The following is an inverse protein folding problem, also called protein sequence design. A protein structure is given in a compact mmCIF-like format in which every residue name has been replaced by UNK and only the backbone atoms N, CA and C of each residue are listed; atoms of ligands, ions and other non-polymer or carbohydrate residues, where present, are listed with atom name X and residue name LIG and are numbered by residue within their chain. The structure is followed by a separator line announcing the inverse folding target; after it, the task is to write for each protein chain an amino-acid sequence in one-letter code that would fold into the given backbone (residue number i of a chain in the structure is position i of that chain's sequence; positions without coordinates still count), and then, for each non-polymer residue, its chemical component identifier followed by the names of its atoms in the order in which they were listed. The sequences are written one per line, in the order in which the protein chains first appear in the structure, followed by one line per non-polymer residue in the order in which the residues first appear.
data_IF_398448994354
#
_entry.id   IF_398448994354
#
_cell.length_a   1.000
_cell.length_b   1.000
_cell.length_c   1.000
_cell.angle_alpha   90.00
_cell.angle_beta   90.00
_cell.angle_gamma   90.00
#
_symmetry.space_group_name_H-M   'P 1'
#
loop_
_entity.id
_entity.type
_entity.pdbx_description
1 polymer ?
#
# COMPACT_ATOMS: atom_id res chain seq x y z
N UNK A 1 -33.33 -58.52 -26.35
CA UNK A 1 -32.87 -59.68 -26.93
C UNK A 1 -31.36 -59.66 -27.17
N UNK A 2 -30.43 -60.32 -26.53
CA UNK A 2 -29.52 -61.54 -26.59
C UNK A 2 -28.75 -61.17 -27.59
N UNK A 3 -27.30 -61.07 -28.25
CA UNK A 3 -26.90 -62.39 -27.80
C UNK A 3 -24.89 -61.72 -27.32
N UNK A 4 -24.58 -62.71 -26.50
CA UNK A 4 -22.94 -62.75 -25.85
C UNK A 4 -22.19 -63.63 -27.02
N UNK A 5 -20.95 -63.49 -26.86
CA UNK A 5 -19.96 -64.43 -27.53
C UNK A 5 -18.40 -63.70 -28.44
N UNK A 6 -17.44 -63.62 -27.79
CA UNK A 6 -16.60 -64.61 -27.73
C UNK A 6 -15.06 -63.67 -27.56
N UNK A 7 -14.40 -63.35 -26.14
CA UNK A 7 -13.11 -63.55 -26.30
C UNK A 7 -11.97 -65.02 -27.04
N UNK A 8 -11.17 -64.79 -27.59
CA UNK A 8 -9.93 -65.07 -26.81
C UNK A 8 -8.61 -64.25 -27.38
N UNK A 9 -7.30 -63.50 -26.49
CA UNK A 9 -6.58 -64.00 -25.86
C UNK A 9 -5.12 -63.92 -26.91
N UNK A 10 -4.11 -63.04 -25.97
CA UNK A 10 -2.64 -63.11 -26.39
C UNK A 10 -2.46 -62.14 -27.75
N UNK A 11 -1.30 -61.37 -27.47
CA UNK A 11 0.01 -61.31 -27.05
C UNK A 11 0.99 -60.03 -27.26
N UNK A 12 1.77 -59.30 -25.86
CA UNK A 12 2.49 -59.05 -25.91
C UNK A 12 3.67 -58.29 -26.61
N UNK A 13 4.36 -57.21 -25.90
CA UNK A 13 5.39 -56.31 -25.69
C UNK A 13 5.12 -55.20 -26.75
N UNK A 14 6.24 -54.06 -26.35
CA UNK A 14 6.96 -53.22 -26.82
C UNK A 14 6.75 -51.53 -26.34
N UNK A 15 6.46 -51.66 -25.00
CA UNK A 15 6.68 -50.03 -24.29
C UNK A 15 8.49 -49.68 -24.98
N UNK A 16 8.42 -48.87 -26.04
CA UNK A 16 9.42 -47.84 -26.63
C UNK A 16 8.81 -46.45 -26.05
N UNK A 17 9.30 -46.37 -24.60
CA UNK A 17 8.93 -44.98 -24.21
C UNK A 17 10.78 -43.82 -24.54
N UNK A 18 10.15 -43.24 -25.92
CA UNK A 18 10.91 -42.37 -26.08
C UNK A 18 10.77 -40.90 -25.18
N UNK A 19 12.11 -41.20 -24.35
CA UNK A 19 12.25 -39.70 -23.53
C UNK A 19 12.76 -38.68 -24.31
N UNK A 20 11.35 -37.78 -24.36
CA UNK A 20 11.34 -36.26 -24.44
C UNK A 20 13.01 -35.94 -23.72
N UNK A 21 13.45 -35.06 -24.58
CA UNK A 21 14.80 -34.43 -23.86
C UNK A 21 14.07 -33.08 -22.78
N UNK A 22 14.57 -33.25 -21.68
CA UNK A 22 13.97 -32.51 -20.41
C UNK A 22 14.23 -30.22 -21.05
N UNK A 23 13.03 -30.36 -21.10
CA UNK A 23 13.06 -28.69 -21.25
C UNK A 23 13.45 -28.03 -20.16
N UNK A 24 15.15 -27.87 -20.19
CA UNK A 24 15.68 -27.03 -18.58
C UNK A 24 14.73 -26.09 -18.86
N UNK A 25 14.23 -25.62 -17.92
CA UNK A 25 14.44 -24.44 -17.18
C UNK A 25 14.94 -23.13 -17.57
N UNK A 26 14.83 -22.30 -18.47
CA UNK A 26 15.61 -21.34 -18.98
C UNK A 26 15.66 -20.59 -17.30
N UNK A 27 17.24 -20.93 -17.06
CA UNK A 27 17.56 -19.70 -15.83
C UNK A 27 17.45 -18.14 -16.43
N UNK A 28 16.14 -17.30 -16.45
CA UNK A 28 16.32 -16.43 -16.41
C UNK A 28 17.54 -15.82 -15.59
N UNK A 29 18.50 -15.83 -16.14
CA UNK A 29 19.60 -15.12 -14.55
C UNK A 29 19.35 -13.61 -14.71
N UNK A 30 18.85 -13.28 -13.80
CA UNK A 30 18.67 -11.93 -13.12
C UNK A 30 19.95 -10.89 -13.18
N UNK A 31 20.78 -10.89 -13.98
CA UNK A 31 21.86 -10.34 -13.94
C UNK A 31 21.97 -8.86 -15.22
N UNK A 32 21.02 -8.45 -15.61
CA UNK A 32 21.03 -7.22 -16.52
C UNK A 32 20.09 -6.62 -16.55
N UNK A 33 19.51 -6.27 -14.95
CA UNK A 33 18.20 -4.96 -15.21
C UNK A 33 18.84 -3.66 -14.02
N UNK A 34 20.60 -3.56 -14.02
CA UNK A 34 21.02 -2.72 -12.81
C UNK A 34 21.13 -1.58 -13.35
N UNK A 35 20.17 -1.02 -14.02
CA UNK A 35 20.51 0.59 -14.50
C UNK A 35 19.05 1.66 -14.60
N UNK A 36 18.05 0.90 -14.01
CA UNK A 36 17.35 1.91 -13.90
C UNK A 36 16.32 2.37 -12.89
N UNK A 37 17.22 1.86 -11.75
CA UNK A 37 17.09 1.76 -9.97
C UNK A 37 17.94 2.31 -9.25
N UNK A 38 17.80 3.13 -8.61
CA UNK A 38 18.41 3.82 -7.40
C UNK A 38 19.81 3.12 -7.19
N UNK A 39 21.01 3.14 -6.32
CA UNK A 39 21.24 2.22 -5.70
C UNK A 39 21.04 1.56 -3.93
N UNK A 40 20.12 2.45 -3.45
CA UNK A 40 19.52 2.18 -2.18
C UNK A 40 18.44 0.94 -2.60
N UNK A 41 17.51 0.77 -3.26
CA UNK A 41 16.49 -0.30 -3.69
C UNK A 41 16.88 -1.47 -4.01
N UNK A 42 17.65 -1.84 -3.34
CA UNK A 42 18.01 -3.80 -3.12
C UNK A 42 16.89 -4.49 -3.56
N UNK A 43 15.45 -4.17 -3.60
CA UNK A 43 14.24 -5.19 -3.60
C UNK A 43 13.41 -4.47 -4.05
N UNK A 44 12.22 -5.38 -4.71
CA UNK A 44 11.08 -4.54 -5.35
C UNK A 44 10.15 -3.99 -4.36
N UNK A 45 9.76 -2.60 -4.77
CA UNK A 45 9.03 -1.57 -3.77
C UNK A 45 7.66 -2.59 -3.25
N UNK A 46 7.24 -2.17 -1.75
CA UNK A 46 5.94 -2.49 -1.15
C UNK A 46 4.83 -2.33 -2.84
N UNK A 47 3.81 -2.81 -2.45
CA UNK A 47 2.58 -3.22 -3.39
C UNK A 47 2.34 -1.67 -3.23
N UNK A 48 2.21 -1.29 -1.95
CA UNK A 48 1.31 0.09 -1.84
C UNK A 48 2.58 1.70 -2.55
N UNK A 49 3.44 1.29 -2.17
CA UNK A 49 3.99 2.42 -3.25
C UNK A 49 3.99 2.89 -4.64
N UNK A 50 3.42 3.73 -4.95
CA UNK A 50 3.52 4.84 -5.59
C UNK A 50 4.66 5.93 -6.00
N UNK A 51 5.75 5.88 -5.21
CA UNK A 51 6.88 6.65 -5.39
C UNK A 51 7.51 6.30 -7.03
N UNK A 52 7.61 6.99 -7.69
CA UNK A 52 8.86 7.00 -8.96
C UNK A 52 10.30 7.47 -8.10
N UNK A 53 11.05 5.98 -8.33
CA UNK A 53 12.35 5.88 -7.92
C UNK A 53 13.14 6.11 -8.91
N UNK A 54 14.00 7.01 -9.48
CA UNK A 54 14.61 7.06 -10.79
C UNK A 54 16.14 6.61 -9.86
N UNK A 55 17.14 6.11 -11.23
CA UNK A 55 18.39 5.82 -11.39
C UNK A 55 19.48 6.84 -10.31
N UNK A 56 19.30 8.23 -10.38
CA UNK A 56 19.58 8.74 -9.69
C UNK A 56 19.53 9.64 -8.36
N UNK A 57 18.51 9.41 -7.74
CA UNK A 57 17.41 9.48 -6.63
C UNK A 57 18.57 8.97 -5.08
N UNK A 58 18.85 9.86 -4.59
CA UNK A 58 20.15 9.90 -3.52
C UNK A 58 19.74 9.02 -2.07
N UNK A 59 20.26 8.91 -1.38
CA UNK A 59 19.57 8.26 -0.03
C UNK A 59 18.83 9.41 0.43
N UNK A 60 18.60 10.53 0.35
CA UNK A 60 17.91 11.27 1.13
C UNK A 60 16.42 11.66 0.27
N UNK A 61 16.15 11.01 -0.82
CA UNK A 61 14.98 10.21 -1.65
C UNK A 61 14.83 9.07 -1.23
N UNK A 62 15.14 8.21 -0.60
CA UNK A 62 15.15 6.68 -0.55
C UNK A 62 13.78 6.75 0.56
N UNK A 63 12.27 6.68 -0.31
CA UNK A 63 11.57 7.12 0.65
C UNK A 63 10.30 6.10 -0.19
N UNK A 64 9.54 5.26 0.21
CA UNK A 64 8.41 5.05 -0.33
C UNK A 64 7.14 5.40 0.30
N UNK A 65 6.54 5.71 -0.57
CA UNK A 65 5.43 6.58 -0.73
C UNK A 65 4.33 5.86 -0.81
N UNK A 66 3.06 6.01 -0.32
CA UNK A 66 1.69 5.77 -1.30
C UNK A 66 1.47 6.59 -2.52
N UNK A 67 0.54 5.88 -3.09
CA UNK A 67 0.08 6.38 -4.74
C UNK A 67 -1.33 6.93 -4.39
N UNK A 68 -1.76 6.75 -2.97
CA UNK A 68 -3.27 6.89 -2.17
C UNK A 68 -2.84 7.83 -0.89
N UNK A 69 -3.78 8.71 -1.27
CA UNK A 69 -3.45 9.93 0.53
C UNK A 69 -4.83 10.11 0.55
N UNK A 70 -5.53 10.39 1.57
CA UNK A 70 -6.54 10.34 1.97
C UNK A 70 -6.82 12.02 2.56
N UNK A 71 -7.21 12.73 1.59
CA UNK A 71 -7.17 14.31 2.31
C UNK A 71 -8.66 14.78 2.48
N UNK A 72 -8.35 15.41 4.01
CA UNK A 72 -10.01 16.09 4.70
C UNK A 72 -9.84 17.23 4.61
N UNK A 73 -11.09 17.97 4.27
CA UNK A 73 -10.83 19.19 4.36
C UNK A 73 -11.25 19.66 6.15
N UNK A 74 -10.73 19.73 7.55
CA UNK A 74 -11.02 20.19 8.51
C UNK A 74 -11.74 21.76 8.75
N UNK A 75 -13.23 21.38 9.14
CA UNK A 75 -13.81 22.78 9.55
C UNK A 75 -12.97 22.89 10.91
N UNK A 76 -12.30 24.37 10.54
CA UNK A 76 -12.16 25.15 12.00
C UNK A 76 -13.30 24.90 12.71
N UNK A 77 -13.38 25.45 14.06
CA UNK A 77 -14.31 26.26 14.54
C UNK A 77 -15.03 27.24 14.12
N UNK A 78 -16.25 27.25 14.46
CA UNK A 78 -16.94 28.46 14.09
C UNK A 78 -16.50 29.22 15.14
N UNK A 79 -15.69 30.48 14.41
CA UNK A 79 -14.89 31.70 15.04
C UNK A 79 -16.19 32.13 16.15
N UNK A 80 -16.29 32.32 17.53
CA UNK A 80 -17.36 33.21 18.20
C UNK A 80 -18.24 33.66 17.41
N UNK A 81 -19.43 34.05 17.16
CA UNK A 81 -20.12 34.58 16.33
C UNK A 81 -20.25 36.51 15.89
N UNK A 82 -19.67 36.66 17.10
CA UNK A 82 -18.74 38.44 17.75
C UNK A 82 -17.47 38.22 16.86
N UNK A 83 -16.88 37.16 16.14
CA UNK A 83 -15.40 37.34 15.59
C UNK A 83 -15.32 37.42 14.13
N UNK A 84 -15.31 38.26 13.29
CA UNK A 84 -14.96 38.22 11.77
C UNK A 84 -13.88 37.72 11.46
N UNK A 85 -14.74 36.38 10.50
CA UNK A 85 -13.71 35.41 9.89
C UNK A 85 -12.62 36.30 8.55
N UNK A 86 -13.11 37.07 8.20
CA UNK A 86 -11.74 38.31 7.49
C UNK A 86 -11.03 38.85 7.91
N UNK A 87 -11.21 39.04 9.48
CA UNK A 87 -10.47 39.48 10.42
C UNK A 87 -9.07 38.34 10.43
N UNK A 88 -9.45 38.03 10.89
CA UNK A 88 -8.96 36.72 11.59
C UNK A 88 -8.14 35.83 10.71
N UNK A 89 -8.14 35.87 9.41
CA UNK A 89 -7.70 35.15 8.27
C UNK A 89 -7.29 33.85 8.61
N UNK A 90 -8.49 32.92 9.31
CA UNK A 90 -8.86 31.40 9.56
C UNK A 90 -9.21 30.94 8.39
N UNK A 91 -7.94 30.29 7.48
CA UNK A 91 -8.21 29.48 6.91
C UNK A 91 -8.41 28.16 6.63
N UNK A 92 -9.16 27.10 5.99
CA UNK A 92 -9.49 26.10 6.80
C UNK A 92 -8.18 24.75 6.91
N UNK A 93 -8.52 24.21 8.09
CA UNK A 93 -7.16 23.00 7.88
C UNK A 93 -7.20 21.92 6.69
N UNK A 94 -5.93 21.51 6.10
CA UNK A 94 -6.11 20.70 5.26
C UNK A 94 -5.21 19.70 6.21
N UNK A 95 -5.71 18.00 5.97
CA UNK A 95 -5.28 17.17 6.65
C UNK A 95 -5.08 16.02 5.66
N UNK A 96 -3.98 15.60 5.25
CA UNK A 96 -3.76 14.94 4.27
C UNK A 96 -3.11 13.10 5.17
N UNK A 97 -3.29 11.70 4.81
CA UNK A 97 -2.93 10.69 5.47
C UNK A 97 -2.65 10.28 4.31
N UNK A 98 -0.71 9.59 3.92
CA UNK A 98 -0.36 8.83 3.51
C UNK A 98 0.43 7.29 4.32
N UNK A 99 1.11 6.71 3.73
CA UNK A 99 2.02 5.57 4.18
C UNK A 99 3.44 6.28 3.71
N UNK A 100 4.77 6.22 4.50
CA UNK A 100 5.56 6.97 4.57
C UNK A 100 6.07 5.61 4.65
N UNK A 101 7.95 5.15 4.15
CA UNK A 101 8.97 4.07 4.78
C UNK A 101 10.16 4.46 3.77
N UNK A 102 10.80 4.71 5.09
CA UNK A 102 11.78 4.59 4.33
C UNK A 102 12.68 3.38 4.10
N UNK A 103 13.31 3.48 3.14
CA UNK A 103 14.39 2.08 2.94
C UNK A 103 14.88 1.47 3.69
N UNK A 104 15.34 1.67 4.59
CA UNK A 104 15.83 1.04 5.97
C UNK A 104 14.99 1.03 7.17
N UNK A 105 13.61 1.31 7.04
CA UNK A 105 12.68 1.01 8.08
C UNK A 105 12.09 -0.50 7.59
N UNK A 106 11.83 -1.39 9.10
CA UNK A 106 11.16 -2.46 8.70
C UNK A 106 9.80 -2.63 8.15
N UNK A 107 9.13 -1.75 8.19
CA UNK A 107 7.55 -0.75 8.20
C UNK A 107 7.50 0.61 7.94
N UNK A 108 6.19 0.49 7.36
CA UNK A 108 5.70 1.98 7.18
C UNK A 108 5.25 2.26 8.39
N UNK A 109 4.88 3.67 7.90
CA UNK A 109 4.19 4.84 9.46
C UNK A 109 3.29 5.45 8.04
N UNK A 110 2.06 5.66 9.26
CA UNK A 110 0.92 7.04 8.29
C UNK A 110 1.42 7.71 8.86
N UNK A 111 1.86 8.91 7.88
CA UNK A 111 1.88 9.79 8.00
C UNK A 111 0.28 11.35 7.83
N UNK A 112 0.77 11.99 9.12
CA UNK A 112 -0.55 13.25 9.06
C UNK A 112 -0.13 13.79 9.08
N UNK A 113 -0.67 14.50 7.50
CA UNK A 113 0.30 16.27 7.76
C UNK A 113 -0.85 17.63 7.37
N UNK A 114 -0.92 17.99 8.28
CA UNK A 114 -1.35 18.98 8.44
C UNK A 114 -0.93 20.86 7.64
N UNK A 115 -2.02 21.14 7.19
CA UNK A 115 -1.16 22.84 7.22
C UNK A 115 -2.16 23.64 8.24
N UNK A 116 -1.22 24.09 8.80
CA UNK A 116 -1.98 24.86 9.56
C UNK A 116 -0.99 26.34 9.64
N UNK A 117 -2.08 27.45 9.62
CA UNK A 117 -1.37 28.77 9.12
C UNK A 117 -0.20 28.75 8.14
N UNK A 118 -0.22 28.27 6.69
CA UNK A 118 0.31 28.24 5.90
C UNK A 118 1.66 27.47 6.62
N UNK A 119 1.64 26.36 7.74
CA UNK A 119 2.62 25.56 7.88
C UNK A 119 2.50 24.26 8.23
N UNK A 120 3.21 23.57 7.37
CA UNK A 120 2.97 21.88 7.12
C UNK A 120 3.37 21.49 8.64
N UNK A 121 2.81 20.52 9.69
CA UNK A 121 3.31 19.82 10.86
C UNK A 121 2.60 17.92 10.02
N UNK A 122 4.03 17.34 10.37
CA UNK A 122 3.69 16.18 9.84
C UNK A 122 3.80 15.23 11.47
N UNK A 123 2.66 14.12 11.43
CA UNK A 123 2.99 13.37 12.36
C UNK A 123 3.03 11.95 11.77
N UNK A 124 3.99 11.25 11.74
CA UNK A 124 4.02 9.71 11.49
C UNK A 124 3.72 8.82 12.94
N UNK A 125 2.81 7.92 12.74
CA UNK A 125 2.55 7.07 13.82
C UNK A 125 2.95 5.57 12.88
N UNK A 126 3.32 4.71 13.97
CA UNK A 126 3.34 3.54 13.43
C UNK A 126 1.85 2.74 13.03
N UNK A 127 2.00 1.29 12.59
CA UNK A 127 0.68 0.94 12.34
C UNK A 127 0.14 0.69 13.53
N UNK A 128 0.68 0.17 14.82
CA UNK A 128 -0.01 0.27 15.88
C UNK A 128 -1.07 1.20 16.58
N UNK A 129 0.02 2.56 16.76
CA UNK A 129 -0.83 4.07 17.27
C UNK A 129 -1.60 4.63 16.19
N UNK A 130 -1.25 4.18 14.46
CA UNK A 130 -2.23 4.36 13.37
C UNK A 130 -3.94 3.72 13.76
N UNK A 131 -3.94 2.65 14.25
CA UNK A 131 -5.06 1.87 14.39
C UNK A 131 -5.74 2.12 15.76
N UNK A 132 -4.72 2.38 16.84
CA UNK A 132 -5.29 2.94 17.99
C UNK A 132 -6.17 4.39 18.26
N UNK A 133 -5.71 5.17 17.51
CA UNK A 133 -5.73 6.68 16.72
C UNK A 133 -7.69 6.24 16.44
N UNK A 134 -7.65 5.40 15.37
CA UNK A 134 -8.76 4.98 14.46
C UNK A 134 -9.85 4.49 15.12
N UNK A 135 -9.21 3.44 16.01
CA UNK A 135 -10.62 2.72 16.90
C UNK A 135 -10.84 3.60 18.42
N UNK A 136 -10.02 4.38 18.69
CA UNK A 136 -10.75 5.80 19.49
C UNK A 136 -11.59 6.88 18.80
N UNK A 137 -11.40 7.01 17.62
CA UNK A 137 -12.15 8.38 16.44
C UNK A 137 -13.37 7.21 15.88
N UNK A 138 -13.61 5.48 15.86
CA UNK A 138 -14.70 5.13 15.76
C UNK A 138 -15.43 5.22 16.69
N UNK A 139 -14.94 5.13 17.99
CA UNK A 139 -15.85 5.20 19.14
C UNK A 139 -15.93 6.35 19.40
N UNK A 140 -15.74 7.62 19.58
CA UNK A 140 -16.26 8.58 19.82
C UNK A 140 -17.54 8.80 18.78
N UNK A 141 -17.26 8.48 17.74
CA UNK A 141 -18.59 8.75 16.05
C UNK A 141 -19.52 7.66 16.69
N UNK A 142 -19.75 6.53 17.67
CA UNK A 142 -20.53 5.61 17.99
C UNK A 142 -21.26 6.18 19.12
N UNK A 143 -20.63 6.64 20.23
CA UNK A 143 -20.89 7.58 21.18
C UNK A 143 -21.75 8.94 20.63
N UNK A 144 -21.51 9.89 19.77
CA UNK A 144 -22.30 10.65 19.16
C UNK A 144 -23.36 10.57 18.65
N UNK A 145 -23.39 9.51 17.88
CA UNK A 145 -24.32 9.18 16.98
C UNK A 145 -25.62 8.33 17.82
N UNK A 146 -25.12 7.35 18.41
CA UNK A 146 -26.23 7.22 19.60
C UNK A 146 -26.72 8.48 20.74
N UNK A 147 -26.24 9.22 20.88
CA UNK A 147 -26.55 10.85 21.62
C UNK A 147 -27.37 11.43 21.28
N UNK A 148 -27.17 11.81 19.88
CA UNK A 148 -27.86 12.27 18.84
C UNK A 148 -29.30 12.09 18.81
N UNK A 149 -29.35 10.90 18.83
CA UNK A 149 -30.96 10.46 18.78
C UNK A 149 -32.21 10.64 19.78
N UNK A 150 -31.52 11.84 20.30
CA UNK A 150 -33.04 12.70 21.48
C UNK A 150 -33.69 13.64 21.66
#
# INVERSE_FOLDING_TARGET
MHSQSSNPATAVEGSASASQPAVQPRVMTLENQVSDLPYWLTSPCPHWCGGFHRPHDTIHDALHLSDFDVTLQLTTQEADPHVNRDELGIEPVQLAASLRQHHLEAAPRVALVADIDGKERDLKLTLAEARELAAGLTHLLSLAEDGGAR
#
